data_IF_235121990521
#
_entry.id   IF_235121990521
#
_cell.length_a   1.000
_cell.length_b   1.000
_cell.length_c   1.000
_cell.angle_alpha   90.00
_cell.angle_beta   90.00
_cell.angle_gamma   90.00
#
_symmetry.space_group_name_H-M   'P 1'
#
loop_
_entity.id
_entity.type
_entity.pdbx_description
1 polymer ?
#
# COMPACT_ATOMS: atom_id res chain seq x y z
N UNK A 1 22.55 -13.93 82.08
CA UNK A 1 21.97 -13.00 82.14
C UNK A 1 21.63 -12.73 80.85
N UNK A 2 20.27 -13.03 80.21
CA UNK A 2 19.10 -12.00 80.56
C UNK A 2 19.29 -10.51 80.02
N UNK A 3 18.53 -10.45 79.07
CA UNK A 3 18.09 -8.75 78.48
C UNK A 3 18.64 -8.92 77.37
N UNK A 4 17.77 -9.24 76.14
CA UNK A 4 17.40 -9.16 75.10
C UNK A 4 16.13 -9.80 74.11
N UNK A 5 15.26 -10.74 75.07
CA UNK A 5 14.31 -11.39 74.94
C UNK A 5 12.71 -10.69 75.23
N UNK A 6 12.69 -9.31 74.80
CA UNK A 6 11.40 -9.09 75.56
C UNK A 6 11.31 -8.00 74.54
N UNK A 7 11.26 -7.87 73.16
CA UNK A 7 10.84 -6.61 71.78
C UNK A 7 10.60 -7.24 70.57
N UNK A 8 10.02 -8.54 70.52
CA UNK A 8 9.75 -8.97 69.27
C UNK A 8 8.20 -9.91 69.15
N UNK A 9 7.54 -9.23 70.23
CA UNK A 9 5.46 -9.19 70.05
C UNK A 9 4.91 -8.10 69.96
N UNK A 10 5.70 -6.54 69.65
CA UNK A 10 4.84 -5.46 69.74
C UNK A 10 4.77 -5.07 68.47
N UNK A 11 5.71 -5.34 67.69
CA UNK A 11 5.72 -4.75 66.15
C UNK A 11 4.85 -5.53 65.18
N UNK A 12 4.25 -6.42 65.50
CA UNK A 12 3.56 -6.90 64.19
C UNK A 12 2.22 -7.29 64.58
N UNK A 13 2.07 -6.24 65.60
CA UNK A 13 0.19 -5.93 65.96
C UNK A 13 0.12 -4.55 65.02
N UNK A 14 0.71 -3.67 65.20
CA UNK A 14 0.49 -2.36 64.89
C UNK A 14 0.26 -2.48 62.81
N UNK A 15 0.85 -3.35 62.15
CA UNK A 15 1.21 -2.89 60.92
C UNK A 15 -0.53 -4.49 60.21
N UNK A 16 -0.75 -5.42 60.73
CA UNK A 16 -2.23 -5.82 60.24
C UNK A 16 -3.19 -5.08 60.65
N UNK A 17 -3.15 -4.10 61.62
CA UNK A 17 -4.43 -3.20 62.14
C UNK A 17 -4.65 -2.36 60.86
N UNK A 18 -3.12 -1.72 60.57
CA UNK A 18 -3.05 -0.21 59.74
C UNK A 18 -3.67 -0.72 58.48
N UNK A 19 -3.13 -2.16 57.75
CA UNK A 19 -4.08 -2.93 56.38
C UNK A 19 -5.55 -2.87 56.72
N UNK A 20 -5.68 -3.27 57.77
CA UNK A 20 -7.49 -4.17 57.97
C UNK A 20 -8.21 -2.61 57.90
N UNK A 21 -7.74 -1.48 58.95
CA UNK A 21 -8.46 -0.37 58.66
C UNK A 21 -8.33 0.57 57.22
N UNK A 22 -7.37 0.59 56.73
CA UNK A 22 -7.20 1.02 55.07
C UNK A 22 -8.47 0.05 54.52
N UNK A 23 -8.75 -1.10 54.24
CA UNK A 23 -9.62 -2.07 53.50
C UNK A 23 -10.67 -1.28 54.16
N UNK A 24 -11.57 -1.43 55.47
CA UNK A 24 -12.33 -1.21 55.90
C UNK A 24 -12.57 0.61 55.51
N UNK A 25 -11.70 1.27 55.55
CA UNK A 25 -12.51 2.60 54.91
C UNK A 25 -12.37 2.72 53.66
N UNK A 26 -11.72 2.09 52.65
CA UNK A 26 -12.11 1.74 51.63
C UNK A 26 -13.56 1.08 51.03
N UNK A 27 -13.67 -0.13 51.90
CA UNK A 27 -15.19 -0.63 51.94
C UNK A 27 -16.10 -0.01 52.25
N UNK A 28 -16.35 1.55 52.86
CA UNK A 28 -17.16 2.41 53.02
C UNK A 28 -17.19 3.47 51.40
N UNK A 29 -16.76 3.48 51.08
CA UNK A 29 -16.63 4.43 49.39
C UNK A 29 -16.90 3.81 48.34
N UNK A 30 -17.93 4.92 47.75
CA UNK A 30 -18.90 4.35 46.45
C UNK A 30 -18.39 3.58 45.73
N UNK A 31 -18.61 2.60 45.02
CA UNK A 31 -17.91 1.67 43.99
C UNK A 31 -17.12 2.33 42.87
N UNK A 32 -17.62 3.81 42.20
CA UNK A 32 -16.71 4.55 41.48
C UNK A 32 -15.57 4.82 41.93
N UNK A 33 -15.45 5.43 43.59
CA UNK A 33 -13.79 5.70 43.68
C UNK A 33 -12.81 4.64 43.72
N UNK A 34 -13.27 3.47 44.14
CA UNK A 34 -12.44 2.52 44.31
C UNK A 34 -12.48 2.14 42.71
N UNK A 35 -12.91 2.52 41.65
CA UNK A 35 -12.45 2.18 40.11
C UNK A 35 -11.52 3.27 39.87
N UNK A 36 -11.97 4.49 40.41
CA UNK A 36 -10.56 5.07 39.73
C UNK A 36 -9.59 4.87 40.79
N UNK A 37 -9.30 4.90 41.94
CA UNK A 37 -7.98 4.68 42.48
C UNK A 37 -7.81 3.05 41.53
N UNK A 38 -8.43 2.26 41.11
CA UNK A 38 -7.76 0.91 40.37
C UNK A 38 -6.93 1.41 39.33
N UNK A 39 -7.81 2.35 38.82
CA UNK A 39 -7.16 2.84 37.52
C UNK A 39 -5.60 3.46 37.72
N UNK A 40 -6.10 4.36 38.61
CA UNK A 40 -4.78 5.10 38.78
C UNK A 40 -3.64 4.53 39.25
N UNK A 41 -3.67 3.06 39.63
CA UNK A 41 -2.81 2.34 40.19
C UNK A 41 -2.04 1.64 38.93
N UNK A 42 -3.60 1.32 38.07
CA UNK A 42 -2.91 0.50 36.61
C UNK A 42 -2.09 0.98 35.82
N UNK A 43 -2.71 3.11 35.65
CA UNK A 43 -1.97 3.81 34.82
C UNK A 43 -0.64 3.97 35.44
N UNK A 44 -0.28 3.63 36.57
CA UNK A 44 1.26 3.81 37.60
C UNK A 44 1.97 2.75 37.30
N UNK A 45 1.55 1.64 37.09
CA UNK A 45 2.52 0.52 36.99
C UNK A 45 2.48 0.60 35.52
N UNK A 46 1.61 1.02 34.88
CA UNK A 46 1.61 1.05 33.34
C UNK A 46 2.78 2.04 32.89
N UNK A 47 3.30 2.99 33.21
CA UNK A 47 4.34 4.30 33.49
C UNK A 47 5.62 3.60 33.77
N UNK A 48 5.48 2.98 35.24
CA UNK A 48 6.75 2.47 35.75
C UNK A 48 7.20 1.18 34.88
N UNK A 49 6.61 0.44 34.68
CA UNK A 49 6.77 -0.47 33.07
C UNK A 49 7.25 0.02 31.82
N UNK A 50 7.04 1.00 31.56
CA UNK A 50 7.80 1.35 30.61
C UNK A 50 8.81 2.37 30.65
N UNK A 51 9.19 2.83 31.86
CA UNK A 51 10.11 3.69 32.45
C UNK A 51 10.96 2.44 32.93
N UNK A 52 10.78 1.49 33.06
CA UNK A 52 11.75 -0.10 33.73
C UNK A 52 12.52 -1.01 32.51
N UNK A 53 11.13 -1.15 31.17
CA UNK A 53 11.17 -1.58 30.12
C UNK A 53 12.52 -1.16 29.24
N UNK A 54 14.07 -1.60 29.25
CA UNK A 54 15.22 -1.33 28.61
C UNK A 54 14.32 -0.44 27.25
N UNK A 55 14.98 0.28 27.05
CA UNK A 55 14.83 1.00 25.16
C UNK A 55 15.17 0.23 24.51
N UNK A 56 14.15 -0.31 23.33
CA UNK A 56 14.55 -1.16 21.85
C UNK A 56 16.15 -0.32 21.66
N UNK A 57 17.16 -0.69 21.52
CA UNK A 57 18.36 0.24 20.76
C UNK A 57 17.92 0.51 19.81
N UNK A 58 18.14 2.04 19.69
CA UNK A 58 17.18 2.92 18.68
C UNK A 58 19.32 2.71 18.01
N UNK A 59 19.09 2.71 16.63
CA UNK A 59 20.60 2.64 16.61
C UNK A 59 20.61 4.11 16.39
N UNK A 60 21.86 4.64 17.09
CA UNK A 60 22.66 5.94 16.94
C UNK A 60 23.26 5.98 15.42
N UNK A 61 22.19 6.32 14.81
CA UNK A 61 22.86 6.79 13.48
C UNK A 61 22.00 7.86 13.14
N UNK A 62 22.96 8.55 12.22
CA UNK A 62 22.27 10.07 11.81
C UNK A 62 21.06 9.74 11.10
N UNK A 63 19.79 11.01 11.83
CA UNK A 63 18.15 10.54 10.87
C UNK A 63 18.27 11.46 10.01
N UNK A 64 19.66 11.79 9.45
CA UNK A 64 19.75 12.26 8.20
C UNK A 64 20.23 11.92 6.92
N UNK A 65 19.86 10.62 6.44
CA UNK A 65 19.68 9.83 5.45
C UNK A 65 18.91 11.13 4.25
N UNK A 66 20.11 11.95 3.58
CA UNK A 66 19.44 12.71 2.27
C UNK A 66 20.06 12.04 1.15
N UNK A 67 20.15 10.80 1.00
CA UNK A 67 20.96 10.11 -0.33
C UNK A 67 19.57 9.19 -0.87
N UNK A 68 18.62 8.78 -0.33
CA UNK A 68 17.36 8.05 -0.93
C UNK A 68 16.55 9.19 -1.43
N UNK A 69 16.37 10.34 -2.17
CA UNK A 69 15.99 11.07 -2.66
C UNK A 69 16.23 10.84 -4.10
N UNK A 70 17.10 10.22 -4.29
CA UNK A 70 17.25 9.85 -5.93
C UNK A 70 17.41 8.22 -5.61
N UNK A 71 16.75 7.68 -7.07
CA UNK A 71 17.64 6.24 -6.90
C UNK A 71 19.00 6.13 -7.31
N UNK A 72 19.32 5.07 -5.83
CA UNK A 72 21.18 5.07 -5.59
C UNK A 72 21.69 4.88 -6.95
N UNK A 73 22.38 5.72 -7.54
CA UNK A 73 22.98 5.92 -8.86
C UNK A 73 24.43 5.24 -8.76
N UNK A 74 24.34 3.73 -8.63
CA UNK A 74 25.73 3.32 -8.74
C UNK A 74 26.32 3.07 -10.04
N UNK A 75 26.93 3.54 -10.73
CA UNK A 75 27.26 3.30 -12.17
C UNK A 75 26.98 1.75 -12.79
N UNK A 76 27.75 1.34 -11.76
CA UNK A 76 28.25 0.00 -11.96
C UNK A 76 26.51 -1.11 -12.22
N UNK A 77 25.54 -0.66 -11.42
CA UNK A 77 24.63 -1.64 -10.83
C UNK A 77 23.37 -1.13 -11.35
N UNK A 78 23.61 -0.65 -13.05
CA UNK A 78 22.51 -0.93 -13.75
C UNK A 78 22.65 -2.26 -14.62
N UNK A 79 21.54 -2.75 -14.45
CA UNK A 79 21.32 -3.46 -15.67
C UNK A 79 20.71 -3.67 -16.69
N UNK A 80 21.64 -3.31 -18.30
CA UNK A 80 20.59 -2.77 -18.91
C UNK A 80 19.89 -3.95 -19.80
N UNK A 81 19.71 -4.91 -19.57
CA UNK A 81 18.92 -6.20 -20.55
C UNK A 81 18.54 -7.54 -19.27
N UNK A 82 17.36 -8.06 -19.59
CA UNK A 82 17.68 -9.63 -18.67
C UNK A 82 18.35 -10.10 -18.36
N UNK A 83 18.71 -11.58 -17.31
CA UNK A 83 19.66 -12.41 -17.08
C UNK A 83 19.14 -13.39 -17.62
N UNK A 84 20.96 -13.96 -18.06
CA UNK A 84 20.45 -15.44 -18.70
C UNK A 84 21.06 -16.19 -17.44
N UNK A 85 20.44 -17.46 -17.13
CA UNK A 85 21.02 -18.55 -16.18
C UNK A 85 22.09 -18.51 -15.95
N UNK A 86 23.44 -18.70 -17.16
CA UNK A 86 24.79 -18.55 -17.18
C UNK A 86 25.46 -16.96 -16.85
N UNK A 87 24.78 -16.35 -16.90
CA UNK A 87 25.38 -14.66 -16.61
C UNK A 87 25.28 -14.16 -15.03
N UNK A 88 23.77 -14.91 -14.34
CA UNK A 88 23.50 -14.57 -13.19
C UNK A 88 24.38 -14.99 -11.95
N UNK A 89 24.62 -14.65 -10.87
CA UNK A 89 25.11 -15.07 -9.40
C UNK A 89 24.67 -14.03 -8.43
N UNK A 90 23.64 -15.27 -7.60
CA UNK A 90 23.68 -14.29 -6.30
C UNK A 90 24.53 -14.70 -5.45
N UNK A 91 25.27 -13.84 -4.71
CA UNK A 91 26.71 -13.47 -4.11
C UNK A 91 25.81 -14.26 -2.10
N UNK A 92 25.08 -12.68 -1.90
CA UNK A 92 24.53 -12.62 -0.83
C UNK A 92 24.34 -11.52 -0.22
N UNK A 93 23.85 -11.11 0.99
CA UNK A 93 23.84 -9.97 1.35
C UNK A 93 24.74 -9.33 2.13
N UNK A 94 25.28 -7.99 1.63
CA UNK A 94 26.11 -7.32 2.51
C UNK A 94 25.77 -6.06 2.80
N UNK A 95 25.99 -5.97 4.74
CA UNK A 95 25.17 -5.18 5.77
C UNK A 95 26.57 -3.37 5.03
N UNK A 96 25.80 -2.10 5.46
CA UNK A 96 26.86 -1.22 5.37
C UNK A 96 27.20 -1.06 6.83
N UNK A 97 28.14 -0.17 6.98
CA UNK A 97 28.03 0.64 8.49
C UNK A 97 27.23 1.48 8.86
N UNK A 98 26.95 2.32 7.71
CA UNK A 98 26.11 3.48 8.37
C UNK A 98 24.76 3.37 7.54
N UNK A 99 23.89 3.85 7.91
CA UNK A 99 22.13 4.35 6.97
C UNK A 99 22.37 4.97 5.96
N UNK A 100 23.49 5.43 4.93
CA UNK A 100 24.10 6.08 3.91
C UNK A 100 23.94 4.71 2.75
N UNK A 101 23.24 4.56 2.21
CA UNK A 101 24.14 3.41 1.13
C UNK A 101 25.18 3.43 0.28
N UNK A 102 25.45 5.32 0.26
CA UNK A 102 26.89 5.28 -0.47
C UNK A 102 27.75 5.21 0.24
N UNK A 103 27.95 5.14 1.63
CA UNK A 103 29.04 5.23 2.56
C UNK A 103 29.31 3.69 2.79
N UNK A 104 30.63 2.84 2.23
CA UNK A 104 30.88 1.71 1.70
C UNK A 104 31.95 1.39 3.23
N UNK A 105 32.15 2.39 3.45
CA UNK A 105 33.28 2.43 4.46
C UNK A 105 32.95 1.36 6.13
N UNK A 106 34.15 0.81 6.40
CA UNK A 106 33.77 -0.38 7.17
C UNK A 106 34.63 0.22 7.60
N UNK A 107 33.99 0.35 9.41
CA UNK A 107 34.59 0.49 10.59
C UNK A 107 34.16 -0.13 11.80
N UNK A 108 33.54 -1.21 11.10
CA UNK A 108 33.19 -2.06 12.19
C UNK A 108 33.27 -3.67 11.44
N UNK A 109 32.95 -4.66 11.87
CA UNK A 109 32.43 -5.62 10.98
C UNK A 109 31.49 -5.92 11.05
N UNK A 110 31.07 -6.00 9.89
CA UNK A 110 29.92 -6.06 9.12
C UNK A 110 29.22 -7.15 9.04
N UNK A 111 28.51 -7.45 8.90
CA UNK A 111 27.22 -8.94 8.65
C UNK A 111 27.20 -9.60 7.44
N UNK A 112 27.35 -10.37 7.11
CA UNK A 112 27.09 -10.89 5.32
C UNK A 112 25.72 -12.32 5.89
N UNK A 113 25.11 -12.33 4.48
CA UNK A 113 23.68 -13.48 4.85
C UNK A 113 23.79 -14.00 3.65
N UNK A 114 23.42 -15.09 3.37
CA UNK A 114 23.90 -15.71 1.70
C UNK A 114 22.40 -14.91 1.46
N UNK A 115 22.18 -16.08 0.13
CA UNK A 115 21.00 -15.17 -0.77
C UNK A 115 19.54 -15.81 0.14
N UNK A 116 19.56 -16.77 0.31
CA UNK A 116 18.35 -17.66 1.00
C UNK A 116 18.25 -17.56 2.51
N UNK A 117 18.55 -16.29 3.38
CA UNK A 117 18.76 -16.01 4.53
C UNK A 117 17.75 -14.59 4.42
N UNK A 118 17.07 -14.54 5.34
CA UNK A 118 16.14 -13.73 5.99
C UNK A 118 17.21 -12.64 6.40
N UNK A 119 16.87 -11.15 5.55
CA UNK A 119 17.20 -9.96 5.86
C UNK A 119 15.99 -9.32 6.97
N UNK A 120 16.41 -9.19 8.15
CA UNK A 120 15.80 -8.04 9.32
C UNK A 120 15.62 -6.74 8.70
N UNK A 121 14.24 -6.75 9.39
CA UNK A 121 13.56 -5.08 9.22
C UNK A 121 14.52 -3.75 9.58
N UNK A 122 14.97 -2.79 8.91
CA UNK A 122 15.13 -1.88 9.40
C UNK A 122 16.85 -1.94 9.32
N UNK A 123 17.38 -3.08 8.21
CA UNK A 123 18.97 -2.89 8.18
C UNK A 123 19.25 -2.09 6.77
N UNK A 124 20.27 -1.57 7.29
CA UNK A 124 20.88 -1.01 6.22
C UNK A 124 22.16 -1.87 5.36
N UNK A 125 21.83 -2.04 4.02
CA UNK A 125 22.93 -3.07 3.13
C UNK A 125 21.93 -3.13 1.70
N UNK A 126 22.76 -3.86 1.29
CA UNK A 126 22.25 -4.33 -0.35
C UNK A 126 23.01 -5.91 -0.48
N UNK A 127 21.66 -6.43 -1.33
CA UNK A 127 22.42 -7.80 -2.14
C UNK A 127 23.42 -7.46 -3.29
N UNK A 128 24.32 -8.27 -3.30
CA UNK A 128 25.42 -8.48 -3.92
C UNK A 128 24.84 -9.67 -5.24
N UNK A 129 25.22 -9.41 -6.44
CA UNK A 129 25.25 -10.34 -7.32
C UNK A 129 25.89 -10.18 -8.46
N UNK A 130 26.66 -11.23 -8.99
CA UNK A 130 28.09 -11.66 -9.87
C UNK A 130 27.22 -11.66 -11.37
N UNK A 131 28.24 -10.79 -12.06
CA UNK A 131 27.89 -11.02 -13.71
C UNK A 131 28.83 -12.03 -14.26
N UNK A 132 28.40 -13.59 -14.43
CA UNK A 132 29.72 -14.54 -14.57
C UNK A 132 30.24 -14.54 -15.66
N UNK A 133 29.92 -13.29 -16.66
CA UNK A 133 30.28 -13.25 -18.02
C UNK A 133 30.95 -12.42 -18.37
N UNK A 134 31.19 -10.79 -17.38
CA UNK A 134 31.61 -9.79 -17.39
C UNK A 134 32.95 -9.77 -16.31
N UNK A 135 32.44 -10.71 -15.00
CA UNK A 135 33.04 -10.73 -13.72
C UNK A 135 32.43 -9.39 -12.74
N UNK A 136 31.89 -8.35 -13.11
CA UNK A 136 31.29 -7.34 -12.13
C UNK A 136 30.41 -7.89 -11.29
N UNK A 137 30.44 -6.99 -10.00
CA UNK A 137 29.51 -7.21 -8.82
C UNK A 137 28.44 -5.71 -8.77
N UNK A 138 27.87 -6.10 -8.97
CA UNK A 138 26.16 -5.28 -8.47
C UNK A 138 25.56 -5.42 -7.02
N UNK A 139 25.48 -4.34 -7.08
CA UNK A 139 24.54 -3.92 -5.73
C UNK A 139 23.09 -3.47 -5.87
N UNK A 140 21.77 -4.81 -5.81
CA UNK A 140 20.67 -4.63 -5.90
C UNK A 140 19.85 -4.54 -4.36
N UNK A 141 18.59 -4.25 -4.40
CA UNK A 141 17.66 -4.11 -3.38
C UNK A 141 18.49 -3.15 -2.58
N UNK A 142 19.12 -2.15 -2.31
CA UNK A 142 19.57 -1.26 -1.76
C UNK A 142 19.23 -0.56 -0.43
N UNK A 143 19.13 -0.71 0.50
CA UNK A 143 18.44 -0.75 1.71
C UNK A 143 18.70 0.32 2.69
N UNK A 144 18.19 1.62 3.74
CA UNK A 144 18.73 1.81 4.54
C UNK A 144 18.15 1.71 6.16
N UNK A 145 18.24 2.23 6.65
CA UNK A 145 17.69 1.72 8.21
C UNK A 145 15.97 2.19 8.05
N UNK A 146 16.11 3.03 7.39
CA UNK A 146 14.45 3.42 6.92
C UNK A 146 13.77 2.55 5.98
N UNK A 147 14.46 2.36 5.05
CA UNK A 147 13.61 0.98 4.26
C UNK A 147 13.11 0.20 5.23
N UNK A 148 12.04 -1.16 4.70
CA UNK A 148 11.53 -2.43 4.69
C UNK A 148 11.34 -2.15 6.59
N UNK A 149 10.46 -1.16 7.06
CA UNK A 149 10.56 -1.08 8.28
C UNK A 149 9.47 -1.98 9.16
N UNK A 150 8.80 -2.90 8.72
CA UNK A 150 7.93 -3.93 8.68
C UNK A 150 7.60 -5.52 8.27
N UNK A 151 8.69 -5.26 7.30
CA UNK A 151 8.91 -6.03 6.44
C UNK A 151 10.61 -6.85 5.92
N UNK A 152 10.36 -8.20 5.95
CA UNK A 152 11.29 -8.93 5.94
C UNK A 152 12.30 -9.10 4.11
N UNK A 153 12.86 -9.64 3.90
CA UNK A 153 13.03 -9.92 2.34
C UNK A 153 14.29 -10.85 2.33
N UNK A 154 14.74 -11.71 0.97
CA UNK A 154 15.99 -12.21 0.90
C UNK A 154 16.57 -12.05 -0.89
N UNK A 155 17.66 -12.19 -0.68
CA UNK A 155 18.29 -11.63 -2.11
C UNK A 155 18.48 -12.43 -3.29
N UNK A 156 17.32 -13.74 -2.66
CA UNK A 156 16.82 -14.48 -3.81
C UNK A 156 15.82 -13.78 -4.78
N UNK A 157 15.35 -12.92 -4.08
CA UNK A 157 14.49 -12.11 -5.04
C UNK A 157 15.18 -11.43 -6.06
N UNK A 158 16.57 -11.10 -6.05
CA UNK A 158 17.34 -9.91 -6.75
C UNK A 158 17.10 -9.86 -8.14
N UNK A 159 17.33 -10.78 -8.61
CA UNK A 159 16.69 -11.79 -10.36
C UNK A 159 15.66 -10.60 -10.47
N UNK A 160 14.69 -11.17 -10.24
CA UNK A 160 13.19 -11.20 -10.37
C UNK A 160 13.05 -9.85 -10.20
N UNK A 161 13.53 -8.66 -9.17
CA UNK A 161 13.59 -7.38 -8.96
C UNK A 161 13.99 -6.62 -9.36
N UNK A 162 15.25 -7.04 -9.84
CA UNK A 162 16.33 -6.17 -10.86
C UNK A 162 15.34 -6.15 -12.69
N UNK A 163 14.99 -7.80 -12.68
CA UNK A 163 13.99 -7.17 -14.23
C UNK A 163 13.14 -7.00 -14.30
N UNK A 164 12.12 -6.70 -13.22
CA UNK A 164 10.76 -5.89 -12.96
C UNK A 164 10.59 -4.99 -13.74
N UNK A 165 11.54 -3.52 -13.76
CA UNK A 165 11.26 -2.65 -14.29
C UNK A 165 11.59 -2.84 -15.57
N UNK A 166 12.45 -3.64 -16.53
CA UNK A 166 13.11 -4.40 -17.95
C UNK A 166 11.71 -5.17 -18.66
N UNK A 167 11.12 -5.71 -17.98
CA UNK A 167 9.63 -6.36 -18.38
C UNK A 167 8.51 -5.51 -18.55
N UNK A 168 8.47 -4.57 -16.90
CA UNK A 168 7.33 -4.26 -17.40
C UNK A 168 7.59 -2.55 -18.48
N UNK A 169 8.55 -2.29 -19.09
CA UNK A 169 8.78 -1.48 -19.98
C UNK A 169 8.27 -1.76 -21.61
N UNK A 170 8.66 -3.23 -21.45
CA UNK A 170 7.79 -4.08 -22.79
C UNK A 170 6.92 -5.13 -22.69
N UNK A 171 6.15 -4.01 -21.65
CA UNK A 171 4.96 -5.76 -21.38
C UNK A 171 3.56 -4.49 -22.32
N UNK A 172 3.29 -5.50 -23.12
CA UNK A 172 2.14 -5.23 -23.89
C UNK A 172 1.07 -6.62 -22.83
N UNK A 173 -0.34 -6.04 -22.33
CA UNK A 173 -1.03 -6.74 -21.93
C UNK A 173 -1.98 -7.38 -23.48
N UNK A 174 -1.90 -8.63 -23.20
CA UNK A 174 -2.66 -9.54 -23.66
C UNK A 174 -4.20 -9.85 -23.68
N UNK A 175 -5.12 -9.19 -24.45
CA UNK A 175 -6.41 -9.54 -23.78
C UNK A 175 -7.12 -10.95 -23.58
N UNK A 176 -7.93 -11.06 -22.59
CA UNK A 176 -8.16 -12.57 -22.90
C UNK A 176 -8.95 -13.03 -23.73
N UNK A 177 -10.22 -11.95 -24.74
CA UNK A 177 -10.71 -12.24 -26.08
C UNK A 177 -10.14 -10.65 -26.82
N UNK A 178 -10.03 -11.17 -28.02
CA UNK A 178 -10.28 -9.81 -29.16
C UNK A 178 -10.98 -8.90 -28.93
N UNK A 179 -12.64 -9.06 -28.32
CA UNK A 179 -13.73 -8.12 -28.12
C UNK A 179 -13.48 -7.74 -26.81
N UNK A 180 -12.56 -8.18 -26.00
CA UNK A 180 -12.06 -7.14 -24.85
C UNK A 180 -10.51 -6.21 -25.06
N UNK A 181 -9.87 -6.52 -26.48
CA UNK A 181 -8.65 -5.62 -26.81
C UNK A 181 -9.76 -3.95 -26.54
N UNK A 182 -8.57 -3.40 -26.02
CA UNK A 182 -8.91 -1.87 -26.09
C UNK A 182 -9.09 -1.30 -27.76
N UNK A 183 -10.37 -0.78 -28.06
CA UNK A 183 -10.82 -0.50 -29.30
C UNK A 183 -9.11 0.09 -29.49
N UNK A 184 -8.94 0.05 -31.24
CA UNK A 184 -8.06 1.08 -32.35
C UNK A 184 -9.09 2.24 -32.48
N UNK A 185 -8.78 3.08 -32.26
CA UNK A 185 -9.39 4.75 -32.28
C UNK A 185 -10.71 4.69 -33.34
N UNK A 186 -11.51 4.34 -32.10
CA UNK A 186 -13.02 4.33 -33.01
C UNK A 186 -13.72 5.51 -33.65
N UNK A 187 -14.48 5.58 -34.76
CA UNK A 187 -14.82 6.74 -35.36
C UNK A 187 -16.04 7.50 -34.48
N UNK A 188 -16.31 7.06 -33.43
CA UNK A 188 -17.21 7.46 -32.73
C UNK A 188 -16.57 8.33 -31.28
N UNK A 189 -17.89 9.73 -30.79
CA UNK A 189 -17.34 10.25 -29.61
C UNK A 189 -16.71 8.81 -28.64
N UNK A 190 -16.32 9.21 -27.72
CA UNK A 190 -15.36 8.71 -26.57
C UNK A 190 -17.25 8.08 -25.75
N UNK A 191 -17.56 6.99 -25.28
CA UNK A 191 -18.29 6.69 -24.41
C UNK A 191 -17.94 6.49 -23.29
N UNK A 192 -19.17 7.23 -22.26
CA UNK A 192 -18.91 7.47 -21.02
C UNK A 192 -19.79 6.72 -20.13
N UNK A 193 -18.77 6.13 -18.76
CA UNK A 193 -19.23 5.04 -17.43
C UNK A 193 -18.88 5.35 -16.42
N UNK A 194 -19.81 5.21 -15.49
CA UNK A 194 -18.96 4.83 -13.85
C UNK A 194 -19.15 3.54 -14.32
N UNK A 195 -17.51 2.80 -13.13
CA UNK A 195 -17.28 1.67 -13.01
C UNK A 195 -17.84 1.50 -11.44
N UNK A 196 -18.05 0.56 -11.02
CA UNK A 196 -17.73 0.05 -9.37
C UNK A 196 -17.43 -1.54 -9.45
N UNK A 197 -16.39 -1.91 -8.61
CA UNK A 197 -16.42 -3.07 -8.06
C UNK A 197 -17.38 -3.70 -6.81
N UNK A 198 -18.19 -4.58 -6.70
CA UNK A 198 -18.77 -5.08 -6.08
C UNK A 198 -18.28 -6.38 -5.13
N UNK A 199 -18.69 -6.99 -4.09
CA UNK A 199 -19.15 -8.03 -3.21
C UNK A 199 -19.70 -7.82 -2.55
N UNK A 200 -20.42 -9.66 -1.85
CA UNK A 200 -21.68 -9.26 -0.97
C UNK A 200 -21.07 -8.26 -0.22
N UNK A 201 -20.53 -8.14 0.53
CA UNK A 201 -20.30 -7.22 2.04
C UNK A 201 -20.59 -5.61 1.29
N UNK A 202 -19.88 -5.49 0.52
CA UNK A 202 -20.64 -4.46 0.09
C UNK A 202 -21.61 -3.87 -1.05
N UNK A 203 -22.41 -4.27 -1.75
CA UNK A 203 -23.58 -4.48 -2.62
C UNK A 203 -24.80 -3.49 -1.60
N UNK A 204 -24.81 -3.41 -0.50
CA UNK A 204 -25.66 -2.42 0.16
C UNK A 204 -25.02 -0.87 -0.15
N UNK A 205 -23.76 -0.71 0.72
CA UNK A 205 -23.06 0.39 -0.37
C UNK A 205 -23.47 1.18 -1.34
N UNK A 206 -22.83 -0.02 -2.31
CA UNK A 206 -23.14 0.09 -4.12
C UNK A 206 -24.46 0.13 -4.66
N UNK A 207 -25.48 0.06 -3.99
CA UNK A 207 -27.12 0.28 -4.36
C UNK A 207 -27.56 1.48 -3.73
N UNK A 208 -26.92 2.37 -2.44
CA UNK A 208 -27.21 3.39 -1.76
C UNK A 208 -26.02 4.58 -3.10
N UNK A 209 -25.16 4.04 -3.28
CA UNK A 209 -24.29 4.99 -4.31
C UNK A 209 -24.90 5.49 -5.56
N UNK A 210 -25.53 4.14 -6.26
CA UNK A 210 -26.08 4.41 -7.50
C UNK A 210 -27.74 4.58 -7.48
N UNK A 211 -27.98 4.79 -6.20
CA UNK A 211 -29.34 5.60 -6.34
C UNK A 211 -29.32 7.06 -5.82
N UNK A 212 -28.32 7.58 -4.96
CA UNK A 212 -27.83 8.73 -4.90
C UNK A 212 -27.43 9.11 -5.78
N UNK A 213 -26.62 8.51 -6.86
CA UNK A 213 -26.23 9.05 -8.38
C UNK A 213 -27.53 9.79 -8.94
N UNK A 214 -28.31 8.34 -9.10
CA UNK A 214 -29.75 8.60 -9.91
C UNK A 214 -30.70 9.91 -9.50
N UNK A 215 -30.92 9.54 -8.10
CA UNK A 215 -31.22 10.57 -7.27
C UNK A 215 -30.69 12.18 -7.96
N UNK A 216 -29.34 12.31 -8.16
CA UNK A 216 -28.57 13.93 -8.52
C UNK A 216 -29.25 14.09 -10.08
N UNK A 217 -29.53 12.84 -10.96
CA UNK A 217 -30.46 12.94 -12.30
C UNK A 217 -29.34 12.81 -13.44
N UNK A 218 -28.14 11.93 -12.64
CA UNK A 218 -27.37 11.56 -13.29
C UNK A 218 -28.12 9.89 -14.40
N UNK A 219 -27.47 10.35 -15.54
CA UNK A 219 -27.99 9.26 -16.89
C UNK A 219 -26.96 8.08 -16.89
N UNK A 220 -25.59 8.42 -16.95
CA UNK A 220 -24.62 7.61 -17.12
C UNK A 220 -24.96 6.06 -16.88
N UNK A 221 -24.80 5.34 -17.78
CA UNK A 221 -24.53 4.00 -17.31
C UNK A 221 -23.43 3.26 -16.67
N UNK A 222 -23.57 2.31 -15.43
CA UNK A 222 -22.88 1.74 -14.77
C UNK A 222 -22.70 0.41 -14.69
N UNK A 223 -21.16 0.10 -14.73
CA UNK A 223 -21.15 -0.48 -15.25
C UNK A 223 -20.36 -1.68 -13.67
N UNK A 224 -20.41 -2.43 -13.17
CA UNK A 224 -20.91 -2.98 -11.77
C UNK A 224 -20.13 -4.59 -12.00
N UNK A 225 -19.07 -4.78 -11.73
CA UNK A 225 -17.99 -5.92 -11.90
C UNK A 225 -17.91 -6.68 -10.38
N UNK A 226 -18.00 -7.83 -10.69
CA UNK A 226 -18.16 -8.70 -9.61
C UNK A 226 -16.97 -9.94 -10.11
N UNK A 227 -16.89 -10.72 -8.71
CA UNK A 227 -15.87 -12.13 -9.26
C UNK A 227 -17.19 -13.14 -8.57
N UNK A 228 -17.65 -14.51 -10.03
CA UNK A 228 -18.20 -14.95 -9.21
C UNK A 228 -17.84 -16.37 -7.85
N UNK A 229 -16.59 -16.29 -7.66
CA UNK A 229 -16.37 -16.64 -6.65
C UNK A 229 -16.43 -16.02 -5.10
N UNK A 230 -16.45 -14.54 -5.67
CA UNK A 230 -16.67 -13.85 -4.43
C UNK A 230 -18.43 -13.55 -4.06
N UNK A 231 -19.10 -13.59 -5.15
CA UNK A 231 -20.67 -12.80 -4.95
C UNK A 231 -21.62 -13.65 -5.86
N UNK A 232 -22.78 -14.91 -5.64
CA UNK A 232 -23.42 -14.86 -6.09
C UNK A 232 -24.41 -13.90 -6.45
N UNK A 233 -25.04 -14.12 -7.56
CA UNK A 233 -25.90 -12.98 -8.16
C UNK A 233 -27.18 -13.35 -8.85
N UNK A 234 -27.21 -14.58 -8.66
CA UNK A 234 -28.60 -15.10 -9.16
C UNK A 234 -29.61 -14.85 -7.38
N UNK A 235 -30.92 -14.82 -8.13
CA UNK A 235 -31.90 -14.26 -7.00
C UNK A 235 -31.63 -13.19 -5.70
N UNK A 236 -30.95 -12.33 -6.37
CA UNK A 236 -30.55 -11.57 -5.82
C UNK A 236 -31.34 -10.07 -6.06
N UNK A 237 -32.42 -10.02 -5.19
CA UNK A 237 -33.43 -8.77 -5.42
C UNK A 237 -32.90 -7.32 -5.71
N UNK A 238 -31.52 -7.12 -4.64
CA UNK A 238 -31.01 -5.73 -4.96
C UNK A 238 -30.38 -5.62 -6.42
N UNK A 239 -29.64 -6.89 -6.82
CA UNK A 239 -29.08 -6.53 -8.03
C UNK A 239 -29.89 -6.99 -9.53
N UNK A 240 -31.23 -7.39 -8.94
CA UNK A 240 -31.83 -7.53 -9.94
C UNK A 240 -32.92 -6.06 -10.35
N UNK A 241 -33.07 -5.49 -9.06
CA UNK A 241 -33.74 -3.76 -9.38
C UNK A 241 -32.72 -3.09 -9.54
N UNK A 242 -31.08 -3.19 -9.50
CA UNK A 242 -30.05 -2.58 -9.99
C UNK A 242 -30.50 -2.69 -11.50
N UNK A 243 -30.46 -3.72 -12.06
CA UNK A 243 -30.56 -3.75 -13.63
C UNK A 243 -31.55 -3.32 -13.97
N UNK A 244 -32.61 -3.64 -13.30
CA UNK A 244 -33.91 -3.18 -13.87
C UNK A 244 -33.92 -1.75 -14.22
N UNK A 245 -34.21 -1.16 -13.35
CA UNK A 245 -34.81 0.02 -12.81
C UNK A 245 -33.49 1.17 -13.15
N UNK A 246 -31.62 0.74 -12.62
CA UNK A 246 -31.16 2.23 -12.78
C UNK A 246 -29.81 1.67 -13.64
N UNK A 247 -30.01 1.26 -14.92
CA UNK A 247 -29.41 1.61 -16.08
C UNK A 247 -27.99 0.93 -15.82
N UNK A 248 -27.95 -0.45 -14.91
CA UNK A 248 -26.52 -1.17 -14.62
C UNK A 248 -26.14 -2.54 -15.47
N UNK A 249 -24.94 -2.84 -15.51
CA UNK A 249 -24.80 -3.71 -16.94
C UNK A 249 -23.58 -4.11 -15.74
N UNK A 250 -24.25 -5.77 -15.87
CA UNK A 250 -23.10 -6.47 -14.72
C UNK A 250 -21.94 -6.75 -15.78
N UNK A 251 -21.15 -7.02 -15.15
CA UNK A 251 -19.56 -7.63 -15.65
C UNK A 251 -18.92 -8.88 -14.86
N UNK A 252 -18.41 -10.14 -15.12
CA UNK A 252 -18.04 -10.81 -14.93
C UNK A 252 -16.41 -10.81 -14.70
N UNK A 253 -15.38 -10.84 -13.50
CA UNK A 253 -13.92 -11.12 -13.31
C UNK A 253 -14.10 -12.59 -13.83
N UNK A 254 -12.89 -12.91 -14.63
CA UNK A 254 -12.43 -14.50 -15.12
C UNK A 254 -11.25 -14.77 -14.80
N UNK A 255 -10.35 -13.39 -14.89
CA UNK A 255 -9.13 -13.81 -14.54
C UNK A 255 -8.78 -14.00 -12.93
N UNK A 256 -7.71 -15.36 -12.83
CA UNK A 256 -7.50 -15.67 -11.45
C UNK A 256 -6.22 -14.83 -11.29
N UNK A 257 -5.82 -13.88 -11.22
CA UNK A 257 -4.96 -13.12 -11.36
C UNK A 257 -5.39 -11.76 -10.40
N UNK A 258 -6.76 -11.37 -10.85
CA UNK A 258 -7.18 -10.45 -10.55
C UNK A 258 -8.51 -10.45 -9.55
N UNK A 259 -7.49 -10.56 -8.20
CA UNK A 259 -8.10 -10.71 -6.89
C UNK A 259 -8.14 -9.71 -6.11
N UNK A 260 -8.76 -9.61 -5.36
CA UNK A 260 -8.83 -8.12 -3.92
C UNK A 260 -8.37 -6.89 -4.89
N UNK A 261 -7.22 -6.05 -4.19
CA UNK A 261 -7.44 -4.90 -4.89
C UNK A 261 -6.83 -4.45 -6.43
N UNK A 262 -6.43 -5.46 -6.67
CA UNK A 262 -6.31 -5.84 -8.09
C UNK A 262 -7.57 -6.04 -9.45
N UNK A 263 -8.88 -6.18 -8.65
CA UNK A 263 -9.92 -6.26 -9.59
C UNK A 263 -10.03 -4.67 -10.21
N UNK A 264 -9.58 -4.12 -10.02
CA UNK A 264 -9.90 -2.37 -10.09
C UNK A 264 -9.10 -1.94 -11.62
N UNK A 265 -7.62 -2.27 -11.56
CA UNK A 265 -6.80 -2.33 -12.52
C UNK A 265 -7.40 -3.07 -14.33
N UNK A 266 -8.05 -4.96 -13.72
CA UNK A 266 -8.56 -5.14 -14.54
C UNK A 266 -9.84 -4.95 -15.19
N UNK A 267 -10.87 -4.24 -14.68
CA UNK A 267 -12.34 -3.62 -14.58
C UNK A 267 -12.08 -2.24 -15.30
N UNK A 268 -11.38 -1.29 -14.94
CA UNK A 268 -10.80 -0.43 -15.72
C UNK A 268 -9.69 -0.95 -17.12
N UNK A 269 -9.07 -1.67 -17.25
CA UNK A 269 -8.40 -1.98 -18.26
C UNK A 269 -9.55 -3.21 -19.57
N UNK A 270 -10.50 -3.66 -18.90
CA UNK A 270 -11.85 -4.24 -19.65
C UNK A 270 -13.06 -3.65 -19.98
N UNK A 271 -13.52 -2.79 -19.35
CA UNK A 271 -14.82 -2.00 -19.53
C UNK A 271 -15.02 -1.89 -21.08
N UNK A 272 -16.24 -1.65 -21.46
CA UNK A 272 -16.44 -1.76 -22.26
C UNK A 272 -16.75 -0.10 -22.94
N UNK A 273 -16.40 0.60 -22.09
CA UNK A 273 -16.59 2.06 -22.26
C UNK A 273 -14.91 3.04 -22.29
N UNK A 274 -15.09 3.84 -23.12
CA UNK A 274 -14.21 4.49 -23.06
C UNK A 274 -13.56 5.29 -22.45
N UNK A 275 -14.13 5.93 -21.77
CA UNK A 275 -13.77 6.84 -20.62
C UNK A 275 -14.86 6.31 -19.66
N UNK A 276 -14.11 6.40 -18.25
CA UNK A 276 -14.60 5.42 -16.85
C UNK A 276 -14.16 6.61 -16.09
N UNK A 277 -15.38 6.40 -14.91
CA UNK A 277 -15.75 6.67 -13.79
C UNK A 277 -15.50 5.80 -12.90
N UNK A 278 -14.29 5.01 -12.50
CA UNK A 278 -13.79 4.17 -11.36
C UNK A 278 -14.44 5.10 -9.49
N UNK A 279 -15.37 4.06 -9.64
CA UNK A 279 -15.89 4.87 -7.93
C UNK A 279 -15.93 3.01 -6.87
N UNK A 280 -15.31 3.62 -5.75
CA UNK A 280 -15.55 2.29 -4.84
C UNK A 280 -16.89 2.58 -4.12
N UNK A 281 -17.17 1.43 -4.14
CA UNK A 281 -18.72 0.93 -3.56
C UNK A 281 -18.91 1.93 -2.17
N UNK A 282 -17.95 2.48 -1.53
CA UNK A 282 -18.18 3.04 -0.29
C UNK A 282 -17.79 4.71 -0.69
N UNK A 283 -17.39 4.99 -1.98
CA UNK A 283 -17.67 6.34 -2.55
C UNK A 283 -19.28 6.77 -3.13
N UNK A 284 -19.78 8.04 -2.16
CA UNK A 284 -20.87 8.50 -2.72
C UNK A 284 -20.74 10.17 -3.67
N UNK A 285 -21.24 10.38 -4.79
CA UNK A 285 -20.98 11.51 -5.28
C UNK A 285 -22.03 12.39 -5.01
N UNK A 286 -21.97 13.56 -4.33
CA UNK A 286 -22.45 14.72 -3.69
C UNK A 286 -23.50 15.49 -4.84
N UNK A 287 -23.67 15.11 -5.89
CA UNK A 287 -23.64 15.80 -7.17
C UNK A 287 -23.84 14.90 -8.40
N UNK A 288 -24.18 14.84 -9.50
CA UNK A 288 -24.19 14.43 -11.23
C UNK A 288 -22.30 14.65 -11.36
N UNK A 289 -21.90 13.43 -11.49
CA UNK A 289 -20.72 13.43 -12.08
C UNK A 289 -20.17 13.64 -13.17
N UNK A 290 -21.58 13.75 -14.00
CA UNK A 290 -21.08 14.03 -15.69
C UNK A 290 -20.24 14.96 -16.06
N UNK A 291 -20.13 16.37 -15.07
CA UNK A 291 -19.54 17.49 -15.54
C UNK A 291 -17.96 16.84 -15.81
N UNK A 292 -17.39 16.26 -14.66
CA UNK A 292 -15.92 15.40 -15.01
C UNK A 292 -15.60 15.22 -16.32
N UNK A 293 -16.38 14.43 -16.97
CA UNK A 293 -16.06 14.18 -18.40
C UNK A 293 -15.65 15.00 -19.42
N UNK A 294 -16.55 16.20 -18.86
CA UNK A 294 -16.16 18.14 -19.67
C UNK A 294 -15.12 18.45 -18.91
N UNK A 295 -14.50 18.42 -17.98
CA UNK A 295 -13.72 18.84 -16.93
C UNK A 295 -12.16 19.44 -18.14
N UNK A 296 -12.04 20.66 -18.34
CA UNK A 296 -10.59 20.99 -18.85
C UNK A 296 -9.95 20.22 -19.03
N UNK A 297 -9.43 19.90 -17.60
CA UNK A 297 -8.09 19.36 -17.43
C UNK A 297 -8.05 17.48 -17.68
N UNK A 298 -9.68 17.07 -17.80
CA UNK A 298 -9.79 15.67 -18.38
C UNK A 298 -9.75 15.99 -19.66
N UNK A 299 -10.59 16.91 -20.33
CA UNK A 299 -10.37 16.95 -21.65
C UNK A 299 -8.84 16.84 -22.17
N UNK A 300 -8.37 18.15 -21.73
CA UNK A 300 -6.74 18.25 -22.25
C UNK A 300 -6.15 16.53 -22.02
N UNK A 301 -5.89 16.11 -20.68
CA UNK A 301 -5.09 14.81 -19.97
C UNK A 301 -5.31 13.70 -20.25
N UNK A 302 -6.82 13.27 -20.36
CA UNK A 302 -7.76 12.02 -20.77
C UNK A 302 -7.67 11.29 -19.35
N UNK A 303 -6.95 11.77 -18.23
CA UNK A 303 -7.22 11.08 -17.03
C UNK A 303 -7.32 12.08 -15.44
N UNK A 304 -8.03 12.25 -14.69
CA UNK A 304 -8.08 12.53 -13.29
C UNK A 304 -8.04 11.68 -12.19
N UNK A 305 -7.42 12.52 -11.56
CA UNK A 305 -6.93 11.23 -10.41
C UNK A 305 -6.95 12.41 -9.30
N UNK A 306 -7.08 11.71 -7.95
CA UNK A 306 -7.66 12.86 -6.76
C UNK A 306 -6.19 12.33 -5.72
N UNK A 307 -5.90 13.28 -4.93
CA UNK A 307 -4.67 12.99 -3.83
C UNK A 307 -5.53 12.17 -2.87
N UNK A 308 -4.57 11.50 -2.36
CA UNK A 308 -4.58 10.54 -0.75
C UNK A 308 -4.70 11.19 0.50
N UNK A 309 -4.68 11.43 1.73
CA UNK A 309 -4.53 11.73 2.98
C UNK A 309 -3.12 11.75 3.26
N UNK A 310 -2.09 10.92 2.81
CA UNK A 310 -0.97 10.59 2.67
C UNK A 310 0.16 11.28 1.81
N UNK A 311 0.93 11.69 2.49
CA UNK A 311 2.04 12.52 2.17
C UNK A 311 3.48 11.69 1.66
N UNK A 312 4.30 12.18 2.09
CA UNK A 312 5.59 11.13 1.70
C UNK A 312 6.24 11.12 2.84
N UNK A 313 6.55 12.14 4.01
CA UNK A 313 7.12 12.11 5.10
C UNK A 313 5.87 11.17 6.07
N UNK A 314 4.68 10.77 5.66
CA UNK A 314 3.73 10.27 5.93
C UNK A 314 3.12 8.88 5.65
N UNK A 315 3.45 8.31 4.80
CA UNK A 315 3.43 6.87 3.90
C UNK A 315 3.25 6.02 4.88
N UNK A 316 1.70 5.18 5.20
CA UNK A 316 1.71 4.29 5.76
C UNK A 316 1.91 3.08 5.11
N UNK A 317 1.82 3.02 3.95
CA UNK A 317 2.33 2.02 2.91
C UNK A 317 3.60 1.78 2.15
N UNK A 318 5.00 2.22 3.20
CA UNK A 318 6.20 2.32 2.29
C UNK A 318 6.70 3.27 1.18
N UNK A 319 5.49 4.24 0.68
CA UNK A 319 6.04 5.29 -0.59
C UNK A 319 6.89 6.16 -0.04
N UNK A 320 7.72 6.06 0.50
CA UNK A 320 8.59 6.83 1.23
C UNK A 320 10.30 6.92 0.36
N UNK A 321 11.01 8.38 0.24
CA UNK A 321 11.76 8.21 -0.02
C UNK A 321 12.89 6.80 -0.12
N UNK A 322 12.61 5.98 1.12
CA UNK A 322 13.79 5.08 1.89
C UNK A 322 13.02 4.12 0.98
N UNK A 323 11.72 3.91 0.62
CA UNK A 323 11.15 2.46 -0.27
C UNK A 323 12.12 2.05 -0.90
N UNK A 324 12.07 0.60 -1.43
CA UNK A 324 12.84 0.19 -2.49
C UNK A 324 11.87 -0.08 -3.44
N UNK A 325 10.51 0.57 -3.72
CA UNK A 325 9.58 0.57 -4.65
C UNK A 325 10.46 1.50 -6.15
N UNK A 326 11.03 2.28 -5.43
CA UNK A 326 11.76 3.50 -6.49
C UNK A 326 12.99 2.51 -7.46
N UNK A 327 13.43 1.77 -6.81
CA UNK A 327 14.25 1.17 -6.95
C UNK A 327 13.93 -0.06 -8.14
N UNK A 328 12.53 -0.71 -7.61
CA UNK A 328 11.88 -1.73 -8.43
C UNK A 328 11.19 -1.52 -10.13
N UNK A 329 10.95 0.04 -9.50
CA UNK A 329 9.66 0.84 -10.78
C UNK A 329 11.41 1.01 -11.82
N UNK A 330 12.67 1.38 -11.17
CA UNK A 330 13.57 2.23 -11.70
C UNK A 330 12.86 3.90 -11.76
N UNK A 331 12.02 4.32 -11.12
CA UNK A 331 11.45 5.50 -10.89
C UNK A 331 12.38 6.67 -9.26
N UNK A 332 12.11 7.88 -9.84
CA UNK A 332 12.92 8.86 -9.37
C UNK A 332 11.47 9.20 -7.75
N UNK A 333 12.40 9.62 -6.76
CA UNK A 333 11.37 9.50 -5.37
C UNK A 333 10.11 10.81 -6.29
N UNK A 334 9.10 9.94 -5.93
CA UNK A 334 8.28 11.71 -5.98
C UNK A 334 7.81 11.99 -4.93
N UNK A 335 8.08 13.44 -4.48
CA UNK A 335 7.68 14.28 -2.85
C UNK A 335 6.17 15.18 -3.24
N UNK A 336 5.10 14.23 -3.87
CA UNK A 336 4.11 14.55 -3.78
C UNK A 336 2.78 13.93 -3.33
N UNK A 337 1.62 13.87 -2.86
CA UNK A 337 0.72 13.41 -2.38
C UNK A 337 0.67 11.74 -3.21
N UNK A 338 0.02 10.93 -2.71
CA UNK A 338 0.19 9.40 -2.80
C UNK A 338 -1.56 9.58 -3.63
N UNK A 339 -1.97 9.00 -4.30
CA UNK A 339 -3.28 9.14 -5.37
C UNK A 339 -4.36 7.93 -4.74
N UNK A 340 -5.55 8.53 -4.20
CA UNK A 340 -6.57 7.65 -3.97
C UNK A 340 -7.04 6.96 -5.26
N UNK A 341 -6.76 5.65 -4.80
CA UNK A 341 -7.27 4.66 -5.89
C UNK A 341 -9.01 4.18 -5.79
N UNK A 342 -9.48 4.63 -5.31
CA UNK A 342 -11.13 4.78 -5.05
C UNK A 342 -12.13 5.03 -5.34
N UNK A 343 -11.53 6.17 -6.58
CA UNK A 343 -11.71 6.79 -7.76
C UNK A 343 -11.14 7.24 -8.10
N UNK A 344 -10.81 7.14 -9.76
CA UNK A 344 -10.00 7.71 -10.97
C UNK A 344 -10.79 8.19 -12.14
N UNK A 345 -10.83 9.19 -13.23
CA UNK A 345 -11.61 9.17 -14.26
C UNK A 345 -10.28 8.61 -15.10
N UNK A 346 -10.46 7.84 -16.15
CA UNK A 346 -9.64 7.41 -17.10
C UNK A 346 -10.26 7.39 -18.78
N UNK A 347 -9.73 7.86 -19.30
CA UNK A 347 -9.79 7.57 -21.06
C UNK A 347 -9.04 6.56 -21.61
N UNK A 348 -9.57 5.58 -21.70
CA UNK A 348 -8.88 4.50 -21.91
C UNK A 348 -8.04 4.49 -23.55
N UNK A 349 -8.67 4.93 -24.04
CA UNK A 349 -8.01 5.21 -25.57
C UNK A 349 -6.91 6.18 -25.57
N UNK A 350 -6.75 7.00 -24.73
CA UNK A 350 -5.42 7.65 -24.47
C UNK A 350 -4.31 6.83 -23.82
N UNK A 351 -4.89 6.22 -22.87
CA UNK A 351 -3.66 5.90 -22.20
C UNK A 351 -3.33 4.18 -22.44
N UNK A 352 -2.80 3.96 -23.50
CA UNK A 352 -2.62 2.53 -23.59
C UNK A 352 -1.73 2.00 -23.24
N UNK A 353 -0.28 2.90 -23.08
CA UNK A 353 1.29 2.87 -22.43
C UNK A 353 0.76 2.50 -21.19
N UNK A 354 -0.02 3.97 -20.20
CA UNK A 354 -0.08 3.51 -18.69
C UNK A 354 -1.06 2.46 -18.36
N UNK A 355 -1.98 1.97 -19.31
CA UNK A 355 -3.13 0.71 -18.82
C UNK A 355 -2.07 -0.67 -18.99
N UNK A 356 -0.87 -0.70 -20.28
CA UNK A 356 -0.52 -1.79 -20.02
C UNK A 356 0.69 -2.38 -19.00
N UNK A 357 1.03 -0.74 -18.58
CA UNK A 357 2.26 -0.71 -17.40
C UNK A 357 1.31 -0.90 -15.78
N UNK A 358 -0.09 -0.67 -15.87
CA UNK A 358 -0.62 -0.40 -14.90
C UNK A 358 -1.15 -2.29 -15.02
N UNK A 359 -1.48 -3.01 -15.91
CA UNK A 359 -1.74 -4.53 -15.54
C UNK A 359 -0.70 -5.23 -15.78
N UNK A 360 0.66 -4.48 -16.02
CA UNK A 360 1.94 -5.34 -15.32
C UNK A 360 1.74 -5.14 -14.04
N UNK A 361 1.86 -3.79 -13.46
CA UNK A 361 2.02 -4.06 -11.88
C UNK A 361 1.20 -5.03 -11.11
N UNK A 362 -0.20 -5.07 -11.86
CA UNK A 362 -1.36 -5.32 -11.17
C UNK A 362 -0.99 -7.15 -11.18
N UNK A 363 -0.78 -7.92 -12.90
CA UNK A 363 -1.27 -8.99 -12.80
C UNK A 363 0.53 -9.98 -13.38
N UNK A 364 1.19 -9.15 -13.11
CA UNK A 364 2.84 -10.05 -13.33
C UNK A 364 3.28 -10.69 -11.73
N UNK A 365 3.56 -11.91 -12.20
CA UNK A 365 4.47 -13.28 -11.24
C UNK A 365 5.67 -13.14 -11.52
N UNK A 366 6.59 -12.98 -10.49
CA UNK A 366 6.21 -13.15 -9.04
C UNK A 366 5.60 -11.18 -8.70
N UNK A 367 4.45 -11.66 -8.02
CA UNK A 367 3.92 -10.48 -7.17
C UNK A 367 4.86 -9.70 -6.20
N UNK A 368 5.97 -9.17 -7.06
CA UNK A 368 7.21 -8.25 -5.82
C UNK A 368 6.20 -6.79 -5.22
N UNK A 369 5.65 -6.33 -6.07
CA UNK A 369 5.52 -5.32 -5.27
C UNK A 369 4.63 -5.76 -4.29
N UNK A 370 3.56 -7.05 -3.88
CA UNK A 370 2.70 -7.31 -3.18
C UNK A 370 3.69 -8.23 -1.75
N UNK A 371 4.76 -8.92 -2.46
CA UNK A 371 5.21 -9.65 -1.75
C UNK A 371 6.27 -8.84 -0.86
N UNK A 372 6.53 -7.88 -1.07
CA UNK A 372 7.44 -7.02 -0.45
C UNK A 372 6.88 -5.67 0.84
N UNK A 373 5.81 -5.90 -0.17
CA UNK A 373 4.55 -4.68 0.47
C UNK A 373 5.18 -3.54 0.09
N UNK A 374 5.96 -3.10 -1.04
CA UNK A 374 5.91 -1.77 -0.92
C UNK A 374 5.03 -0.77 -1.51
N UNK A 375 3.74 -1.25 -1.74
CA UNK A 375 2.62 -0.45 -1.63
C UNK A 375 1.58 -1.61 -1.18
N UNK A 376 0.06 -0.87 -1.31
CA UNK A 376 -1.09 -1.65 -0.30
C UNK A 376 -2.27 -1.60 -1.70
N UNK A 377 -1.49 -2.86 -2.31
CA UNK A 377 -3.00 -3.61 -3.01
C UNK A 377 -2.88 -2.64 -4.29
N UNK A 378 -3.78 -1.88 -4.80
CA UNK A 378 -3.86 -1.00 -5.99
C UNK A 378 -3.56 0.63 -5.69
N UNK A 379 -3.47 0.73 -4.22
CA UNK A 379 -3.55 2.03 -3.67
C UNK A 379 -2.44 3.19 -4.49
N UNK A 380 -2.24 4.09 -5.48
CA UNK A 380 -1.16 4.89 -5.89
C UNK A 380 -0.58 4.26 -7.14
N UNK A 381 -1.22 3.20 -7.83
CA UNK A 381 -0.93 1.94 -8.57
C UNK A 381 -0.98 3.16 -9.93
N UNK A 382 -2.72 3.34 -9.96
CA UNK A 382 -2.88 3.99 -11.23
C UNK A 382 -1.36 5.19 -11.69
N UNK A 383 -0.98 6.36 -10.37
CA UNK A 383 -0.20 7.27 -10.70
C UNK A 383 1.50 7.17 -11.22
N UNK A 384 1.33 5.63 -10.26
CA UNK A 384 2.68 5.35 -10.54
C UNK A 384 2.85 4.41 -12.26
N UNK A 385 1.63 3.73 -12.77
CA UNK A 385 2.26 4.07 -13.76
C UNK A 385 1.83 4.41 -15.42
N UNK A 386 0.84 6.19 -15.16
CA UNK A 386 1.07 7.10 -15.48
C UNK A 386 2.19 7.78 -15.44
N UNK A 387 2.61 8.07 -14.07
CA UNK A 387 3.87 8.85 -14.09
C UNK A 387 5.42 8.02 -14.81
N UNK A 388 5.30 6.12 -14.69
CA UNK A 388 6.35 5.36 -15.43
C UNK A 388 6.49 5.78 -16.57
N UNK A 389 5.18 5.81 -17.17
CA UNK A 389 5.37 5.83 -18.75
C UNK A 389 5.05 7.14 -19.76
N UNK A 390 5.05 8.20 -18.69
CA UNK A 390 4.83 9.77 -18.98
C UNK A 390 3.48 9.77 -19.85
N UNK A 391 2.96 9.45 -19.68
CA UNK A 391 1.15 9.40 -19.86
C UNK A 391 0.66 10.40 -19.06
N UNK A 392 0.53 11.56 -20.10
CA UNK A 392 -0.46 12.43 -19.50
C UNK A 392 -1.81 12.23 -18.10
N UNK A 393 -1.59 13.18 -17.33
CA UNK A 393 -2.90 13.25 -15.84
C UNK A 393 -2.39 14.21 -15.43
N UNK A 394 -4.13 14.71 -15.02
CA UNK A 394 -4.26 15.72 -13.86
C UNK A 394 -4.52 15.24 -12.44
N UNK A 395 -3.69 15.68 -11.48
CA UNK A 395 -4.05 15.28 -9.89
C UNK A 395 -4.98 16.51 -9.30
N UNK A 396 -6.18 16.22 -8.91
CA UNK A 396 -7.09 17.40 -8.10
C UNK A 396 -6.18 17.67 -7.15
N UNK A 397 -6.23 19.48 -7.08
CA UNK A 397 -5.70 20.37 -6.22
C UNK A 397 -6.37 19.39 -4.68
N UNK A 398 -7.01 18.71 -4.37
CA UNK A 398 -7.91 18.53 -3.08
C UNK A 398 -8.06 17.14 -2.72
N UNK A 399 -7.96 16.88 -1.84
CA UNK A 399 -8.57 15.17 -1.56
C UNK A 399 -9.65 15.39 -1.17
N UNK A 400 -10.45 13.83 -1.79
CA UNK A 400 -12.10 13.76 -1.14
C UNK A 400 -11.97 13.84 -0.33
N UNK A 401 -13.54 14.08 0.16
CA UNK A 401 -14.49 14.81 1.52
C UNK A 401 -14.33 13.53 1.91
N UNK A 402 -14.18 13.31 3.23
CA UNK A 402 -14.39 12.09 4.02
C UNK A 402 -16.03 12.32 5.09
N UNK A 403 -16.53 11.56 5.04
CA UNK A 403 -18.12 11.94 5.87
C UNK A 403 -18.30 9.90 6.24
N UNK A 404 -18.64 9.96 8.22
CA UNK A 404 -19.10 9.16 8.13
C UNK A 404 -17.62 8.67 9.49
N UNK A 405 -17.88 7.19 9.67
CA UNK A 405 -17.01 6.50 10.65
C UNK A 405 -16.85 5.84 9.73
N UNK A 406 -15.33 5.44 9.27
CA UNK A 406 -14.88 4.41 8.73
C UNK A 406 -14.11 3.11 9.28
#
# INVERSE_FOLDING_TARGET
>A
MRWAWNACVGCFRGTRNAASMLWRRLERRPRVLRFLLALVVMIGVGVAIWLLTPEVPVPKYSDKDTTMHTIPNFQEDHIPALWTDDAYECVGWQETDSCEPEDITSRRPLETKKCDETIDQRRAGFCQVRNKTSGAILRLMVSSCHSMQHRQYTCDMARNFSEFALLAATYQHMPLATSLSLPEAQQHPPTRAILMIVYDKVLPSAYAAIRVIRDHGCTLPVEMWYRPDEMQIDDNALIQHLVADFNVHLRQIFDPRAVGFHTKPYAVYYSHFDSILLLDADNVPVRDPTYLFDDPAFVETGALFWPDYWQPPNSLFDVTSHSLLWQLLQMEFLSEFEQESGQVLINRRRAPAALNKLMYYSTHGPKLLDNLKLIWGDKDLFRLAWRNTSTAYHMMAKPPAIGGIY
#
